data_IF_814985188512
#
_entry.id   IF_814985188512
#
_cell.length_a   1.000
_cell.length_b   1.000
_cell.length_c   1.000
_cell.angle_alpha   90.00
_cell.angle_beta   90.00
_cell.angle_gamma   90.00
#
_symmetry.space_group_name_H-M   'P 1'
#
loop_
_entity.id
_entity.type
_entity.pdbx_description
1 polymer ?
#
# COMPACT_ATOMS: atom_id res chain seq x y z
N UNK A 1 7.87 17.57 -68.48
CA UNK A 1 8.16 18.11 -67.49
C UNK A 1 7.90 17.37 -66.45
N UNK A 2 8.79 17.39 -65.86
CA UNK A 2 8.84 15.90 -64.61
C UNK A 2 8.37 16.72 -63.56
N UNK A 3 6.86 16.46 -62.33
CA UNK A 3 7.02 16.84 -61.19
C UNK A 3 8.08 16.09 -60.32
N UNK A 4 8.06 16.46 -59.06
CA UNK A 4 8.81 16.08 -58.09
C UNK A 4 8.14 15.13 -57.17
N UNK A 5 8.12 13.91 -57.05
CA UNK A 5 7.67 13.04 -55.81
C UNK A 5 7.77 13.66 -54.72
N UNK A 6 6.74 13.50 -53.65
CA UNK A 6 6.40 14.01 -52.40
C UNK A 6 7.79 13.22 -51.44
N UNK A 7 8.18 13.44 -50.32
CA UNK A 7 8.74 12.85 -49.52
C UNK A 7 8.06 12.59 -48.43
N UNK A 8 8.30 11.34 -48.00
CA UNK A 8 7.57 11.06 -46.75
C UNK A 8 7.58 11.68 -45.77
N UNK A 9 6.47 12.34 -44.66
CA UNK A 9 6.38 12.50 -43.29
C UNK A 9 7.36 11.61 -42.59
N UNK A 10 8.15 11.23 -41.80
CA UNK A 10 8.79 10.86 -40.60
C UNK A 10 8.46 11.70 -39.11
N UNK A 11 7.23 11.10 -38.41
CA UNK A 11 6.88 11.30 -37.35
C UNK A 11 7.43 11.33 -36.31
N UNK A 12 8.53 11.66 -36.05
CA UNK A 12 9.49 11.11 -34.80
C UNK A 12 8.47 11.47 -32.99
N UNK A 13 7.64 10.41 -33.17
CA UNK A 13 7.17 10.42 -31.75
C UNK A 13 8.11 10.19 -30.35
N UNK A 14 8.43 11.32 -30.18
CA UNK A 14 9.11 10.92 -28.63
C UNK A 14 8.57 10.50 -27.55
N UNK A 15 9.19 8.91 -27.00
CA UNK A 15 8.87 8.41 -25.96
C UNK A 15 8.87 9.37 -24.57
N UNK A 16 7.05 9.57 -24.22
CA UNK A 16 7.05 10.31 -23.05
C UNK A 16 7.61 9.32 -21.89
N UNK A 17 8.58 9.83 -21.36
CA UNK A 17 9.18 9.25 -19.97
C UNK A 17 8.14 9.07 -18.83
N UNK A 18 7.92 8.05 -18.90
CA UNK A 18 6.95 7.62 -17.66
C UNK A 18 7.59 7.87 -16.74
N UNK A 19 7.32 8.49 -15.89
CA UNK A 19 7.37 9.04 -14.35
C UNK A 19 7.74 7.28 -13.63
N UNK A 20 8.65 6.77 -13.39
CA UNK A 20 8.65 5.96 -12.38
C UNK A 20 8.66 6.10 -11.37
N UNK A 21 7.93 5.81 -10.51
CA UNK A 21 7.37 5.71 -8.67
C UNK A 21 8.67 5.30 -8.28
N UNK A 22 8.83 6.43 -7.20
CA UNK A 22 10.12 5.84 -6.47
C UNK A 22 10.55 4.49 -6.04
N UNK A 23 11.29 3.80 -6.24
CA UNK A 23 11.19 2.55 -5.64
C UNK A 23 12.06 2.48 -4.22
N UNK A 24 11.14 3.23 -3.56
CA UNK A 24 11.46 2.72 -2.27
C UNK A 24 11.29 1.39 -1.80
N UNK A 25 13.11 0.87 -0.68
CA UNK A 25 13.16 -0.19 -0.58
C UNK A 25 12.14 -0.06 0.45
N UNK A 26 10.53 -0.73 0.63
CA UNK A 26 9.90 -0.69 1.73
C UNK A 26 10.59 -1.53 2.98
N UNK A 27 11.40 -1.20 3.78
CA UNK A 27 11.87 -1.76 4.36
C UNK A 27 10.71 -2.73 5.43
N UNK A 28 9.66 -2.67 5.41
CA UNK A 28 8.40 -3.29 6.14
C UNK A 28 8.45 -4.58 5.46
N UNK A 29 8.13 -5.44 6.09
CA UNK A 29 8.30 -6.77 6.16
C UNK A 29 6.88 -7.32 5.84
N UNK A 30 5.74 -6.28 6.36
CA UNK A 30 4.11 -6.90 6.85
C UNK A 30 3.70 -5.26 6.15
N UNK A 31 2.42 -5.74 6.54
CA UNK A 31 1.37 -4.92 5.72
C UNK A 31 0.83 -3.82 7.23
N UNK A 32 1.27 -4.44 8.33
CA UNK A 32 1.03 -4.16 10.14
C UNK A 32 2.25 -3.06 9.98
N UNK A 33 3.47 -3.43 9.61
CA UNK A 33 4.57 -2.40 9.42
C UNK A 33 4.61 -1.48 9.07
N UNK A 34 4.09 -1.29 7.74
CA UNK A 34 3.93 -0.06 6.81
C UNK A 34 2.73 0.70 7.40
N UNK A 35 1.80 0.17 7.91
CA UNK A 35 0.49 0.77 8.61
C UNK A 35 1.23 1.67 9.69
N UNK A 36 2.42 1.20 10.44
CA UNK A 36 2.60 1.45 11.56
C UNK A 36 3.83 2.68 11.39
N UNK A 37 4.61 2.89 10.25
CA UNK A 37 5.45 3.69 9.59
C UNK A 37 4.86 5.25 9.19
N UNK A 38 3.45 4.77 8.78
CA UNK A 38 3.00 5.87 7.81
C UNK A 38 2.86 6.85 9.26
N UNK A 39 2.73 6.48 10.48
CA UNK A 39 2.30 7.70 11.34
C UNK A 39 1.36 7.30 12.77
N UNK A 40 0.70 7.81 13.55
CA UNK A 40 -0.24 7.18 14.68
C UNK A 40 -1.98 6.81 14.22
N UNK A 41 -2.14 5.56 15.08
CA UNK A 41 -3.19 5.28 14.63
C UNK A 41 -4.43 5.95 14.19
N UNK A 42 -4.76 7.20 14.63
CA UNK A 42 -5.73 8.32 14.67
C UNK A 42 -5.28 8.85 13.05
N UNK A 43 -4.47 9.26 12.73
CA UNK A 43 -4.22 10.06 11.87
C UNK A 43 -4.18 9.42 10.44
N UNK A 44 -3.67 7.83 10.34
CA UNK A 44 -3.56 6.91 9.59
C UNK A 44 -5.35 6.08 8.98
N UNK A 45 -5.77 6.30 10.56
CA UNK A 45 -7.45 5.58 9.87
C UNK A 45 -8.03 6.91 9.36
N UNK A 46 -7.91 8.33 9.61
CA UNK A 46 -8.44 9.30 9.06
C UNK A 46 -7.92 9.04 7.59
N UNK A 47 -6.67 9.37 7.25
CA UNK A 47 -6.19 9.10 6.27
C UNK A 47 -6.39 8.31 5.31
N UNK A 48 -6.74 6.87 5.86
CA UNK A 48 -7.22 5.76 5.06
C UNK A 48 -8.74 5.66 5.03
N UNK A 49 -9.29 6.45 5.83
CA UNK A 49 -10.86 6.17 5.71
C UNK A 49 -11.80 5.38 6.44
N UNK A 50 -10.91 4.60 6.78
CA UNK A 50 -11.43 3.12 8.01
C UNK A 50 -11.30 3.77 9.85
N UNK A 51 -12.76 3.17 10.33
CA UNK A 51 -12.22 3.90 11.73
C UNK A 51 -11.49 2.28 12.83
N UNK A 52 -10.53 3.21 13.59
CA UNK A 52 -8.78 2.74 14.42
C UNK A 52 -9.68 1.31 14.55
N UNK A 53 -10.88 0.88 15.32
CA UNK A 53 -11.07 -0.61 14.96
C UNK A 53 -11.08 -1.22 13.76
N UNK A 54 -10.93 -1.10 12.70
CA UNK A 54 -11.51 -1.87 11.02
C UNK A 54 -9.83 -1.65 10.83
N UNK A 55 -8.89 -0.54 11.20
CA UNK A 55 -7.37 -0.30 10.77
C UNK A 55 -7.03 -1.59 11.89
N UNK A 56 -7.18 -1.61 13.06
CA UNK A 56 -6.66 -2.88 14.10
C UNK A 56 -6.85 -4.53 13.09
N UNK A 57 -7.93 -4.44 13.00
CA UNK A 57 -8.58 -5.85 12.27
C UNK A 57 -7.64 -6.17 10.72
N UNK A 58 -7.27 -5.32 10.11
CA UNK A 58 -6.53 -5.02 9.13
C UNK A 58 -5.35 -5.47 9.02
N UNK A 59 -4.44 -4.83 10.25
CA UNK A 59 -3.17 -5.13 10.71
C UNK A 59 -3.01 -6.43 11.57
N UNK A 60 -4.03 -7.41 11.58
CA UNK A 60 -3.84 -8.48 12.03
C UNK A 60 -4.37 -9.75 11.15
N UNK A 61 -5.59 -9.19 10.16
CA UNK A 61 -6.21 -10.10 9.28
C UNK A 61 -6.43 -9.23 8.30
N UNK A 62 -5.01 -9.00 7.29
CA UNK A 62 -5.14 -8.23 6.20
C UNK A 62 -5.67 -9.24 5.11
N UNK A 63 -6.03 -10.20 5.07
CA UNK A 63 -7.28 -10.71 4.03
C UNK A 63 -8.67 -10.15 3.73
N UNK A 64 -8.88 -9.28 4.92
CA UNK A 64 -10.45 -8.82 5.18
C UNK A 64 -10.44 -7.63 5.02
N UNK A 65 -9.19 -6.74 4.28
CA UNK A 65 -8.91 -5.67 3.78
C UNK A 65 -9.54 -5.56 2.12
N UNK A 66 -10.28 -4.49 2.03
CA UNK A 66 -11.00 -4.89 0.84
C UNK A 66 -9.59 -4.11 -0.40
N UNK A 67 -9.99 -4.18 -1.97
CA UNK A 67 -8.74 -3.49 -2.96
C UNK A 67 -9.15 -2.16 -2.86
N UNK A 68 -9.79 -1.55 -2.75
CA UNK A 68 -10.31 0.08 -2.28
C UNK A 68 -9.44 0.26 -1.61
N UNK A 69 -9.46 -0.38 -0.10
CA UNK A 69 -8.65 -0.04 1.14
C UNK A 69 -7.05 -0.01 1.14
N UNK A 70 -6.86 -1.09 -0.11
CA UNK A 70 -5.15 -1.20 -0.27
C UNK A 70 -4.93 -0.34 -0.79
N UNK A 71 -6.17 0.24 -2.47
CA UNK A 71 -5.07 0.98 -3.13
C UNK A 71 -4.96 2.36 -2.36
N UNK A 72 -6.32 2.78 -1.67
CA UNK A 72 -5.47 3.92 -1.00
C UNK A 72 -4.63 3.85 0.06
N UNK A 73 -4.66 3.02 0.61
CA UNK A 73 -3.33 2.42 1.49
C UNK A 73 -2.03 2.80 0.72
N UNK A 74 -1.71 2.41 -0.75
CA UNK A 74 -0.65 2.31 -1.54
C UNK A 74 -0.46 3.93 -1.65
N UNK A 75 -1.57 4.92 -2.27
CA UNK A 75 -1.29 5.84 -2.39
C UNK A 75 -1.02 7.14 -1.19
N UNK A 76 -1.18 6.29 0.14
CA UNK A 76 -0.80 7.14 0.91
C UNK A 76 0.35 6.79 1.49
N UNK A 77 0.86 5.90 1.36
CA UNK A 77 2.55 5.29 1.75
C UNK A 77 3.25 5.30 0.23
N UNK A 78 2.60 5.90 -0.91
CA UNK A 78 3.29 6.55 -2.22
C UNK A 78 3.77 5.35 -2.23
N UNK A 79 3.18 4.13 -2.58
CA UNK A 79 3.84 2.62 -3.20
C UNK A 79 2.61 2.77 -4.30
N UNK A 80 3.09 1.34 -4.92
CA UNK A 80 2.30 0.85 -5.77
C UNK A 80 1.83 -0.44 -5.27
N UNK A 81 0.23 -0.33 -5.91
CA UNK A 81 -0.90 -1.57 -5.16
C UNK A 81 -0.10 -2.79 -5.06
N UNK A 82 0.28 -3.68 -5.92
CA UNK A 82 1.03 -4.75 -6.08
C UNK A 82 2.40 -4.89 -5.02
N UNK A 83 3.09 -3.46 -4.43
CA UNK A 83 3.75 -3.74 -3.12
C UNK A 83 3.21 -4.26 -2.25
N UNK A 84 1.77 -3.05 -2.22
CA UNK A 84 1.21 -3.44 -0.89
C UNK A 84 -0.35 -4.79 -0.54
N UNK A 85 -0.02 -5.36 -1.72
CA UNK A 85 -0.41 -6.84 -1.88
C UNK A 85 0.75 -7.37 -1.18
N UNK A 86 1.73 -7.16 -1.89
CA UNK A 86 2.55 -8.67 -1.23
C UNK A 86 2.71 -8.48 0.17
N UNK A 87 3.21 -7.21 0.41
CA UNK A 87 2.83 -7.21 2.18
C UNK A 87 1.43 -7.87 3.11
N UNK A 88 0.56 -7.73 2.42
CA UNK A 88 -0.57 -8.40 2.54
C UNK A 88 -0.30 -9.65 2.80
N UNK A 89 0.41 -10.35 1.36
CA UNK A 89 0.18 -11.71 1.08
C UNK A 89 1.35 -12.08 2.63
N UNK A 90 2.61 -11.83 2.13
CA UNK A 90 3.22 -11.97 3.13
C UNK A 90 2.85 -12.49 4.41
N UNK A 91 2.41 -11.16 5.30
CA UNK A 91 1.79 -11.12 6.64
C UNK A 91 0.73 -12.04 6.67
N UNK A 92 -0.14 -12.57 5.70
CA UNK A 92 -1.59 -14.16 5.91
C UNK A 92 -0.42 -15.15 6.27
N UNK A 93 0.83 -15.23 5.57
CA UNK A 93 1.47 -16.24 5.70
C UNK A 93 2.63 -16.57 6.99
N UNK A 94 3.18 -15.13 7.26
CA UNK A 94 3.50 -14.91 8.44
C UNK A 94 2.98 -13.91 9.62
N UNK A 95 1.49 -14.45 10.58
CA UNK A 95 1.27 -13.64 11.09
C UNK A 95 1.74 -13.10 12.22
N UNK A 96 1.50 -12.12 12.05
CA UNK A 96 2.07 -10.97 13.40
C UNK A 96 1.17 -11.71 14.74
N UNK A 97 2.32 -12.10 15.70
CA UNK A 97 2.15 -12.19 16.89
C UNK A 97 1.47 -11.54 17.93
N UNK A 98 -0.07 -10.61 18.02
CA UNK A 98 -0.19 -9.56 18.67
C UNK A 98 0.21 -10.15 20.43
N UNK A 99 0.96 -9.18 21.49
CA UNK A 99 0.53 -10.07 22.56
C UNK A 99 -0.63 -9.68 23.26
N UNK A 100 -0.93 -11.36 23.50
CA UNK A 100 -2.28 -10.93 24.31
C UNK A 100 -2.30 -9.90 25.11
N UNK A 101 -3.18 -8.91 25.47
CA UNK A 101 -3.70 -8.15 26.91
C UNK A 101 -3.34 -8.95 28.37
N UNK A 102 -2.49 -9.15 29.03
CA UNK A 102 -2.85 -9.46 30.08
C UNK A 102 -4.25 -9.06 30.93
N UNK A 103 -4.66 -9.85 30.73
CA UNK A 103 -6.70 -9.35 31.62
C UNK A 103 -5.83 -9.79 33.22
N UNK A 104 -5.48 -8.69 33.71
CA UNK A 104 -4.86 -9.01 35.02
C UNK A 104 -6.25 -9.52 35.84
N UNK A 105 -6.25 -10.67 36.47
CA UNK A 105 -7.04 -11.36 36.76
C UNK A 105 -8.34 -10.54 37.95
N UNK A 106 -9.40 -10.31 37.91
CA UNK A 106 -10.27 -9.38 38.88
C UNK A 106 -9.89 -10.05 40.54
N UNK A 107 -8.90 -9.22 41.48
CA UNK A 107 -8.27 -9.78 42.51
C UNK A 107 -10.05 -9.80 43.53
N UNK A 108 -10.53 -11.19 44.03
CA UNK A 108 -11.33 -11.68 44.79
C UNK A 108 -11.17 -10.87 45.99
N UNK A 109 -12.03 -9.68 46.66
CA UNK A 109 -11.85 -9.18 47.59
C UNK A 109 -12.74 -10.65 48.83
#
# INVERSE_FOLDING_TARGET
MKTPKPAPLTIQVLPLEREQPPKVPVACRSLAELIHSLGTRKEVSEAWKVVPRTLALRMQKPETATLEELQRLAELAKLDLPTVFELAYYQMRHPVVVPTPQLGRPKQH
#
